data_IF_011803025472
#
_entry.id   IF_011803025472
#
_cell.length_a   1.000
_cell.length_b   1.000
_cell.length_c   1.000
_cell.angle_alpha   90.00
_cell.angle_beta   90.00
_cell.angle_gamma   90.00
#
_symmetry.space_group_name_H-M   'P 1'
#
loop_
_entity.id
_entity.type
_entity.pdbx_description
1 polymer ?
#
# COMPACT_ATOMS: atom_id res chain seq x y z
N UNK A 1 -5.61 7.28 12.36
CA UNK A 1 -4.46 6.96 11.23
C UNK A 1 -5.06 7.52 9.91
N UNK A 2 -3.81 7.69 9.03
CA UNK A 2 -4.43 8.34 7.57
C UNK A 2 -4.45 7.27 6.85
N UNK A 3 -5.02 6.97 5.93
CA UNK A 3 -5.67 6.11 4.83
C UNK A 3 -5.54 6.84 3.69
N UNK A 4 -5.26 6.21 2.74
CA UNK A 4 -5.38 7.00 1.22
C UNK A 4 -6.40 5.69 0.67
N UNK A 5 -7.34 6.44 0.19
CA UNK A 5 -7.75 5.14 -1.06
C UNK A 5 -8.37 5.92 -2.27
N UNK A 6 -8.10 4.94 -3.50
CA UNK A 6 -8.40 5.27 -4.49
C UNK A 6 -9.68 4.47 -5.16
N UNK A 7 -10.31 5.30 -6.06
CA UNK A 7 -11.61 4.54 -6.55
C UNK A 7 -11.30 5.13 -7.97
N UNK A 8 -11.39 3.46 -9.14
CA UNK A 8 -11.29 4.30 -10.46
C UNK A 8 -12.82 3.88 -10.74
N UNK A 9 -13.54 4.19 -11.72
CA UNK A 9 -15.15 4.44 -12.33
C UNK A 9 -15.21 4.87 -13.63
N UNK A 10 -16.32 4.44 -14.58
CA UNK A 10 -16.58 4.92 -15.81
C UNK A 10 -18.14 5.30 -15.25
N UNK A 11 -18.06 6.56 -16.37
CA UNK A 11 -19.31 7.22 -16.15
C UNK A 11 -19.83 7.31 -17.78
N UNK A 12 -21.43 7.29 -18.10
CA UNK A 12 -21.85 7.40 -19.21
C UNK A 12 -22.36 8.95 -19.03
N UNK A 13 -22.28 9.55 -18.57
CA UNK A 13 -23.13 10.95 -17.84
C UNK A 13 -24.55 10.59 -17.53
N UNK A 14 -25.21 9.48 -17.23
CA UNK A 14 -26.17 9.41 -16.85
C UNK A 14 -25.86 7.90 -15.36
N UNK A 15 -25.35 7.18 -16.10
CA UNK A 15 -25.18 5.85 -14.78
C UNK A 15 -23.34 6.39 -14.37
N UNK A 16 -22.83 5.85 -12.94
CA UNK A 16 -21.81 5.76 -12.96
C UNK A 16 -21.26 3.49 -12.43
N UNK A 17 -20.44 3.43 -13.38
CA UNK A 17 -20.38 2.21 -12.55
C UNK A 17 -18.69 2.03 -11.52
N UNK A 18 -18.98 2.08 -10.48
CA UNK A 18 -17.87 1.78 -9.22
C UNK A 18 -16.88 0.15 -10.39
N UNK A 19 -15.53 0.95 -10.50
CA UNK A 19 -14.94 -0.22 -10.91
C UNK A 19 -13.95 -0.72 -9.80
N UNK A 20 -13.44 0.26 -8.55
CA UNK A 20 -13.17 -0.73 -7.56
C UNK A 20 -12.74 0.59 -6.65
N UNK A 21 -12.69 -0.28 -4.88
CA UNK A 21 -12.31 0.53 -4.39
C UNK A 21 -10.56 0.00 -3.46
N UNK A 22 -9.80 1.07 -3.55
CA UNK A 22 -8.00 0.41 -3.43
C UNK A 22 -8.15 1.18 -2.01
N UNK A 23 -7.53 0.27 -0.92
CA UNK A 23 -7.09 0.65 -0.03
C UNK A 23 -5.35 1.04 -0.05
N UNK A 24 -4.51 2.06 0.00
CA UNK A 24 -3.04 2.16 0.16
C UNK A 24 -2.38 1.94 1.09
N UNK A 25 -0.98 1.21 1.14
CA UNK A 25 -0.34 1.04 2.18
C UNK A 25 0.51 2.37 2.23
N UNK A 26 0.90 3.26 1.46
CA UNK A 26 1.61 4.20 1.30
C UNK A 26 1.16 5.52 1.91
N UNK A 27 1.68 6.62 2.01
CA UNK A 27 0.67 7.48 2.50
C UNK A 27 0.34 8.28 1.39
N UNK A 28 -0.75 9.16 2.42
CA UNK A 28 -1.04 10.09 0.92
C UNK A 28 -0.17 10.98 0.63
N UNK A 29 0.27 11.19 -1.00
CA UNK A 29 0.86 12.18 -1.57
C UNK A 29 2.25 11.45 -2.26
N UNK A 30 2.78 10.29 -2.10
CA UNK A 30 3.24 9.06 -3.34
C UNK A 30 2.03 8.67 -4.55
N UNK A 31 3.20 8.66 -5.43
CA UNK A 31 2.09 8.21 -6.66
C UNK A 31 1.49 7.16 -6.71
N UNK A 32 0.25 6.93 -7.42
CA UNK A 32 -0.61 5.96 -7.70
C UNK A 32 0.46 4.45 -7.81
N UNK A 33 1.04 4.89 -8.61
CA UNK A 33 1.91 3.72 -9.53
C UNK A 33 2.97 3.25 -8.38
N UNK A 34 3.41 3.51 -7.58
CA UNK A 34 4.37 3.72 -6.47
C UNK A 34 4.33 3.09 -5.22
N UNK A 35 2.46 3.27 -5.06
CA UNK A 35 1.67 2.84 -4.11
C UNK A 35 1.52 0.87 -4.30
N UNK A 36 1.81 0.30 -3.23
CA UNK A 36 0.90 -0.95 -2.81
C UNK A 36 -0.47 -0.50 -2.41
N UNK A 37 -1.03 -1.59 -2.88
CA UNK A 37 -2.98 -1.27 -2.53
C UNK A 37 -3.71 -2.74 -2.79
N UNK A 38 -4.77 -2.81 -1.86
CA UNK A 38 -5.45 -4.20 -1.56
C UNK A 38 -7.29 -3.56 -2.87
N UNK A 39 -7.48 -4.53 -3.16
CA UNK A 39 -8.62 -4.60 -3.45
C UNK A 39 -8.99 -5.89 -3.43
N UNK A 40 -10.44 -6.10 -2.52
CA UNK A 40 -10.99 -5.33 -1.58
C UNK A 40 -10.28 -4.06 -0.58
N UNK A 41 -10.72 -3.24 0.21
CA UNK A 41 -9.98 -2.53 0.99
C UNK A 41 -9.92 -3.56 2.32
N UNK A 42 -9.06 -3.26 2.92
CA UNK A 42 -8.48 -4.32 3.85
C UNK A 42 -9.31 -3.49 5.14
N UNK A 43 -8.88 -2.45 5.70
CA UNK A 43 -9.21 -1.70 6.82
C UNK A 43 -10.56 -0.87 6.75
N UNK A 44 -10.94 -0.10 5.56
CA UNK A 44 -11.74 0.65 5.67
C UNK A 44 -13.08 0.38 6.18
N UNK A 45 -13.68 0.35 6.99
CA UNK A 45 -15.36 0.32 7.29
C UNK A 45 -16.28 0.66 5.98
N UNK A 46 -17.50 -0.22 6.10
CA UNK A 46 -18.75 -0.50 5.22
C UNK A 46 -19.04 0.91 4.96
N UNK A 47 -19.28 1.84 5.74
CA UNK A 47 -19.71 3.13 5.86
C UNK A 47 -18.73 4.01 4.84
N UNK A 48 -17.41 3.70 5.11
CA UNK A 48 -16.32 4.86 4.67
C UNK A 48 -16.44 4.32 3.28
N UNK A 49 -16.52 3.36 2.92
CA UNK A 49 -16.72 2.60 1.43
C UNK A 49 -17.82 3.49 0.96
N UNK A 50 -19.32 3.10 1.65
CA UNK A 50 -20.53 3.49 0.72
C UNK A 50 -20.26 4.70 0.60
N UNK A 51 -20.02 5.70 1.51
CA UNK A 51 -19.49 7.25 1.53
C UNK A 51 -18.50 7.34 -0.05
N UNK A 52 -17.46 6.84 0.09
CA UNK A 52 -16.82 6.66 -1.30
C UNK A 52 -17.10 6.26 -2.35
N UNK A 53 -18.28 5.80 -2.47
CA UNK A 53 -19.38 5.19 -3.75
C UNK A 53 -19.67 6.50 -3.76
N UNK A 54 -21.05 7.31 -2.98
CA UNK A 54 -21.26 7.93 -3.28
C UNK A 54 -20.99 9.14 -3.68
N UNK A 55 -19.65 9.68 -2.90
CA UNK A 55 -19.20 10.91 -3.59
C UNK A 55 -18.40 10.92 -5.12
N UNK A 56 -17.96 9.91 -5.32
CA UNK A 56 -17.69 9.24 -6.74
C UNK A 56 -18.65 9.60 -7.46
N UNK A 57 -19.78 9.03 -7.78
CA UNK A 57 -21.02 8.87 -8.17
C UNK A 57 -21.47 10.62 -8.18
N UNK A 58 -21.24 11.72 -7.52
CA UNK A 58 -21.88 12.61 -7.34
C UNK A 58 -20.41 13.46 -8.23
N UNK A 59 -19.31 12.98 -7.75
CA UNK A 59 -18.04 13.62 -8.36
C UNK A 59 -18.01 13.81 -10.14
N UNK A 60 -18.30 12.42 -10.60
CA UNK A 60 -18.98 11.88 -11.73
C UNK A 60 -19.71 12.89 -12.61
N UNK A 61 -21.14 12.74 -12.26
CA UNK A 61 -22.13 13.63 -12.37
C UNK A 61 -21.80 15.30 -12.58
N UNK A 62 -21.19 15.90 -11.51
CA UNK A 62 -21.06 17.39 -11.88
C UNK A 62 -20.09 18.02 -12.28
N UNK A 63 -19.01 16.93 -13.19
CA UNK A 63 -18.07 17.08 -13.91
C UNK A 63 -18.38 16.75 -15.38
N UNK A 64 -19.20 16.16 -15.20
CA UNK A 64 -19.91 15.48 -16.53
C UNK A 64 -18.89 14.29 -17.82
N UNK A 65 -18.22 13.34 -16.50
CA UNK A 65 -17.73 12.58 -17.49
C UNK A 65 -17.88 11.69 -18.24
N UNK A 66 -17.06 11.46 -19.15
CA UNK A 66 -17.59 10.05 -20.11
C UNK A 66 -16.51 9.49 -20.65
N UNK A 67 -16.85 8.13 -19.90
CA UNK A 67 -15.28 7.48 -19.65
C UNK A 67 -14.42 7.26 -18.36
N UNK A 68 -13.63 6.73 -18.13
CA UNK A 68 -13.12 6.79 -17.25
C UNK A 68 -12.76 8.02 -16.17
N UNK A 69 -12.43 7.48 -14.37
CA UNK A 69 -12.48 8.72 -13.87
C UNK A 69 -11.60 7.58 -12.92
N UNK A 70 -10.91 8.55 -12.27
CA UNK A 70 -10.06 7.97 -10.69
C UNK A 70 -10.15 8.91 -10.04
N UNK A 71 -10.62 8.96 -8.71
CA UNK A 71 -10.66 10.18 -7.63
C UNK A 71 -9.50 9.39 -6.64
N UNK A 72 -8.47 10.10 -6.21
CA UNK A 72 -7.98 9.87 -5.13
C UNK A 72 -8.41 10.74 -3.70
N UNK A 73 -8.60 9.86 -2.70
CA UNK A 73 -8.90 10.12 -0.99
C UNK A 73 -8.13 10.05 -0.21
N UNK A 74 -8.33 10.67 1.06
CA UNK A 74 -7.47 10.66 2.21
C UNK A 74 -8.76 10.85 3.29
N UNK A 75 -8.77 9.55 4.13
CA UNK A 75 -9.41 9.69 5.52
C UNK A 75 -8.66 9.58 6.93
N UNK A 76 -9.36 10.73 7.30
CA UNK A 76 -8.40 10.94 8.53
C UNK A 76 -9.79 11.32 9.46
N UNK A 77 -9.72 10.50 10.78
CA UNK A 77 -10.37 10.33 11.69
C UNK A 77 -11.98 10.10 11.40
N UNK A 78 -12.04 9.47 10.06
CA UNK A 78 -13.90 9.23 9.22
C UNK A 78 -14.12 9.96 8.37
N UNK A 79 -13.20 11.39 8.39
CA UNK A 79 -13.70 12.35 7.25
C UNK A 79 -12.77 12.03 6.23
N UNK A 80 -13.43 12.03 4.94
CA UNK A 80 -13.38 12.33 3.72
C UNK A 80 -12.78 13.16 2.80
N UNK A 81 -11.00 13.43 3.03
CA UNK A 81 -11.01 14.52 1.67
C UNK A 81 -10.44 14.14 0.69
N UNK A 82 -11.39 14.71 -0.80
CA UNK A 82 -10.93 14.44 -2.30
C UNK A 82 -9.81 15.15 -1.83
N UNK A 83 -8.70 14.41 -2.55
CA UNK A 83 -7.11 14.95 -2.66
C UNK A 83 -7.72 15.19 -4.38
N UNK A 84 -7.53 14.34 -5.79
CA UNK A 84 -7.93 14.87 -6.74
C UNK A 84 -8.76 14.15 -7.21
N UNK A 85 -9.34 14.39 -8.85
CA UNK A 85 -10.28 14.49 -9.42
C UNK A 85 -9.86 13.83 -10.84
N UNK A 86 -8.92 12.83 -11.39
CA UNK A 86 -8.98 12.48 -12.82
C UNK A 86 -9.80 11.74 -13.62
N UNK A 87 -10.69 12.63 -14.65
CA UNK A 87 -11.41 12.01 -15.50
C UNK A 87 -10.52 11.65 -17.04
N UNK A 88 -10.02 10.32 -16.28
CA UNK A 88 -9.52 10.04 -17.59
C UNK A 88 -8.88 8.34 -16.79
N UNK A 89 -8.42 7.43 -17.82
CA UNK A 89 -7.76 6.20 -17.46
C UNK A 89 -6.28 6.77 -16.26
N UNK A 90 -6.59 5.52 -15.05
CA UNK A 90 -5.06 6.08 -14.00
C UNK A 90 -4.33 4.53 -14.51
N UNK A 91 -3.69 4.52 -13.67
CA UNK A 91 -2.43 3.40 -13.54
C UNK A 91 -3.16 2.43 -12.46
N UNK A 92 -3.99 2.51 -12.24
CA UNK A 92 -4.79 1.40 -11.47
C UNK A 92 -6.08 0.71 -12.20
N UNK A 93 -6.11 1.14 -13.45
CA UNK A 93 -7.53 0.49 -14.38
C UNK A 93 -6.76 -0.64 -14.64
N UNK A 94 -5.76 -1.05 -15.24
CA UNK A 94 -5.78 -2.51 -15.40
C UNK A 94 -5.57 -3.55 -14.29
N UNK A 95 -4.80 -2.69 -13.10
CA UNK A 95 -5.01 -3.96 -11.95
C UNK A 95 -6.44 -4.03 -11.28
N UNK A 96 -7.06 -2.79 -10.94
CA UNK A 96 -8.90 -3.01 -10.65
C UNK A 96 -9.77 -4.43 -11.86
N UNK A 97 -9.37 -4.08 -13.45
CA UNK A 97 -9.72 -5.20 -14.30
C UNK A 97 -9.23 -6.57 -14.15
N UNK A 98 -8.03 -6.51 -13.34
CA UNK A 98 -7.73 -7.90 -13.40
C UNK A 98 -8.24 -8.14 -12.14
N UNK A 99 -8.32 -7.84 -11.07
CA UNK A 99 -8.81 -8.03 -9.80
C UNK A 99 -10.48 -8.11 -9.80
N UNK A 100 -11.10 -7.63 -10.56
CA UNK A 100 -12.23 -7.93 -10.30
C UNK A 100 -13.17 -8.56 -11.56
N UNK A 101 -12.75 -8.51 -12.33
CA UNK A 101 -12.58 -9.72 -13.93
C UNK A 101 -13.70 -8.58 -14.67
N UNK A 102 -13.38 -7.17 -14.60
CA UNK A 102 -14.57 -6.07 -14.86
C UNK A 102 -13.74 -5.39 -15.89
N UNK A 103 -13.62 -5.81 -17.96
CA UNK A 103 -12.84 -5.42 -18.88
C UNK A 103 -12.86 -3.35 -18.85
N UNK A 104 -13.10 -2.63 -17.71
CA UNK A 104 -13.01 -1.41 -17.42
C UNK A 104 -12.64 -0.38 -18.62
N UNK A 105 -11.43 -0.78 -19.22
CA UNK A 105 -11.05 0.01 -20.18
C UNK A 105 -11.80 0.00 -21.11
N UNK A 106 -12.29 -1.24 -21.67
CA UNK A 106 -13.06 -1.92 -22.88
C UNK A 106 -14.49 -1.47 -22.77
N UNK A 107 -15.09 -1.23 -21.49
CA UNK A 107 -16.48 -0.65 -21.18
C UNK A 107 -16.24 1.24 -21.33
N UNK A 108 -15.22 1.61 -20.95
CA UNK A 108 -15.29 3.02 -21.37
C UNK A 108 -15.13 3.14 -22.53
N UNK A 109 -14.21 2.39 -23.60
CA UNK A 109 -14.01 2.83 -24.77
C UNK A 109 -15.38 2.77 -25.59
N UNK A 110 -16.24 1.68 -25.08
CA UNK A 110 -17.53 2.06 -26.01
C UNK A 110 -18.13 2.81 -25.47
N UNK A 111 -18.15 3.57 -24.28
CA UNK A 111 -19.19 4.63 -23.60
C UNK A 111 -18.49 5.42 -23.89
N UNK A 112 -17.49 5.97 -24.45
CA UNK A 112 -16.84 7.03 -25.17
C UNK A 112 -17.30 7.19 -26.67
N UNK A 113 -17.92 6.02 -27.22
CA UNK A 113 -18.24 6.07 -28.31
C UNK A 113 -20.29 5.85 -28.71
N UNK A 114 -21.10 6.49 -27.84
CA UNK A 114 -21.99 6.73 -27.28
C UNK A 114 -22.65 5.35 -26.63
N UNK A 115 -22.03 4.51 -26.46
CA UNK A 115 -23.27 3.65 -25.95
C UNK A 115 -22.95 3.70 -24.23
N UNK A 116 -24.49 3.20 -23.58
CA UNK A 116 -24.77 3.24 -22.24
C UNK A 116 -24.21 2.07 -21.40
N UNK A 117 -23.75 2.54 -20.24
CA UNK A 117 -23.69 1.32 -19.30
C UNK A 117 -24.89 0.29 -19.47
N UNK A 118 -26.07 0.76 -19.34
CA UNK A 118 -27.30 -0.30 -19.09
C UNK A 118 -27.06 -1.33 -20.41
N UNK A 119 -26.67 -0.72 -21.61
CA UNK A 119 -26.73 -1.38 -22.84
C UNK A 119 -25.36 -2.30 -23.10
N UNK A 120 -24.61 -2.31 -21.95
CA UNK A 120 -23.32 -3.13 -22.07
C UNK A 120 -23.94 -4.21 -20.88
N UNK A 121 -24.72 -4.27 -20.24
CA UNK A 121 -24.62 -4.78 -18.99
C UNK A 121 -23.75 -4.45 -17.84
N UNK A 122 -23.47 -3.51 -17.67
CA UNK A 122 -22.33 -2.70 -16.93
C UNK A 122 -22.77 -1.92 -15.62
N UNK A 123 -23.80 -2.28 -15.43
CA UNK A 123 -23.96 -0.99 -14.17
C UNK A 123 -23.79 -1.35 -12.79
N UNK A 124 -23.55 -2.82 -12.13
CA UNK A 124 -23.09 -3.00 -11.12
C UNK A 124 -21.86 -2.94 -10.77
N UNK A 125 -21.25 -2.82 -9.94
CA UNK A 125 -19.97 -3.44 -9.05
C UNK A 125 -19.48 -4.63 -9.03
N UNK A 126 -18.57 -5.00 -9.31
CA UNK A 126 -17.78 -6.46 -8.75
C UNK A 126 -17.10 -6.25 -7.76
N UNK A 127 -17.17 -6.66 -6.36
CA UNK A 127 -16.41 -6.51 -5.13
C UNK A 127 -15.83 -8.40 -5.20
N UNK A 128 -14.68 -8.67 -5.68
CA UNK A 128 -14.34 -10.08 -5.30
C UNK A 128 -14.22 -10.77 -3.97
N UNK A 129 -14.59 -11.54 -3.84
CA UNK A 129 -14.62 -12.63 -2.29
C UNK A 129 -12.91 -12.91 -2.14
N UNK A 130 -12.36 -12.34 -2.80
CA UNK A 130 -10.88 -12.89 -2.45
C UNK A 130 -10.07 -11.35 -2.55
N UNK A 131 -8.95 -10.99 -1.94
CA UNK A 131 -8.41 -10.17 -1.90
C UNK A 131 -6.90 -10.06 -3.38
N UNK A 132 -7.05 -9.45 -3.92
CA UNK A 132 -5.72 -8.83 -4.79
C UNK A 132 -4.76 -7.76 -4.60
N UNK A 133 -3.58 -8.10 -4.54
CA UNK A 133 -2.85 -6.65 -3.88
C UNK A 133 -1.89 -6.12 -4.84
N UNK A 134 -2.01 -4.81 -5.38
CA UNK A 134 -0.76 -4.32 -6.53
C UNK A 134 0.18 -3.87 -5.43
N UNK A 135 1.78 -4.66 -6.34
CA UNK A 135 2.80 -4.21 -5.28
C UNK A 135 3.60 -3.26 -6.99
N UNK A 136 4.61 -2.32 -6.55
CA UNK A 136 5.46 -1.64 -7.37
C UNK A 136 6.88 -2.25 -7.28
N UNK A 137 6.80 -2.24 -8.72
CA UNK A 137 8.53 -2.79 -9.08
C UNK A 137 9.81 -1.66 -8.70
N UNK A 138 10.41 -1.78 -8.48
CA UNK A 138 11.45 -0.25 -8.62
C UNK A 138 12.43 -0.84 -8.85
N UNK A 139 13.69 0.12 -9.54
CA UNK A 139 15.06 0.16 -10.14
C UNK A 139 15.77 0.22 -9.19
N UNK A 140 15.54 0.72 -8.22
CA UNK A 140 16.58 1.41 -7.28
C UNK A 140 17.87 0.34 -7.22
N UNK A 141 17.76 -0.74 -7.43
CA UNK A 141 19.17 -1.84 -7.28
C UNK A 141 20.20 -1.48 -8.28
N UNK A 142 19.17 -0.91 -9.32
CA UNK A 142 20.26 -0.17 -10.36
C UNK A 142 20.74 1.02 -10.56
N UNK A 143 19.95 2.07 -9.22
CA UNK A 143 20.66 3.43 -9.30
C UNK A 143 21.35 3.66 -7.51
N UNK A 144 22.46 3.54 -7.67
CA UNK A 144 22.74 3.06 -5.85
C UNK A 144 22.62 4.85 -5.47
N UNK A 145 23.17 5.74 -6.54
CA UNK A 145 23.24 7.24 -5.60
C UNK A 145 21.41 7.67 -5.88
N UNK A 146 20.29 6.93 -6.59
CA UNK A 146 19.36 7.63 -5.81
C UNK A 146 18.10 6.93 -4.59
N UNK A 147 17.81 8.42 -4.01
CA UNK A 147 16.87 8.03 -3.18
C UNK A 147 15.87 7.56 -3.52
N UNK A 148 15.73 6.08 -2.49
CA UNK A 148 14.18 5.51 -3.03
C UNK A 148 13.27 5.87 -1.94
N UNK A 149 12.99 7.07 -1.62
CA UNK A 149 11.67 7.89 -1.06
C UNK A 149 11.09 8.01 -2.02
N UNK A 150 10.18 7.55 -2.12
CA UNK A 150 8.69 8.02 -2.90
C UNK A 150 8.03 9.11 -2.25
N UNK A 151 7.23 9.56 -3.59
CA UNK A 151 6.48 10.34 -3.47
C UNK A 151 5.57 11.13 -4.29
N UNK A 152 5.78 12.50 -4.96
CA UNK A 152 4.42 12.18 -6.31
C UNK A 152 5.13 12.47 -7.53
N UNK A 153 6.10 12.07 -7.84
CA UNK A 153 6.77 11.04 -8.85
C UNK A 153 6.77 10.32 -9.11
N UNK A 154 6.36 9.43 -10.35
CA UNK A 154 6.38 7.53 -10.37
C UNK A 154 7.84 7.66 -10.26
N UNK A 155 8.46 6.74 -9.59
CA UNK A 155 9.83 5.57 -9.92
C UNK A 155 9.52 4.26 -10.01
N UNK A 156 8.42 3.88 -10.32
CA UNK A 156 8.33 2.38 -10.40
C UNK A 156 8.33 2.03 -11.91
N UNK A 157 9.21 1.04 -12.53
CA UNK A 157 9.27 0.24 -13.75
C UNK A 157 8.05 -0.77 -14.32
N UNK A 158 7.11 -1.12 -13.41
CA UNK A 158 6.46 -2.27 -13.07
C UNK A 158 5.57 -2.10 -12.33
N UNK A 159 4.65 -3.18 -12.34
CA UNK A 159 3.78 -3.58 -11.23
C UNK A 159 3.21 -5.47 -11.10
N UNK A 160 3.64 -5.92 -10.16
CA UNK A 160 3.03 -7.37 -9.74
C UNK A 160 1.54 -7.06 -8.78
N UNK A 161 1.29 -8.52 -9.52
CA UNK A 161 -0.12 -8.62 -8.08
C UNK A 161 -0.33 -10.23 -7.53
N UNK A 162 -0.51 -9.96 -6.54
CA UNK A 162 -0.62 -10.69 -5.37
C UNK A 162 -2.09 -11.53 -5.41
N UNK A 163 -2.69 -12.78 -4.98
CA UNK A 163 -4.03 -13.16 -4.91
C UNK A 163 -4.11 -13.94 -3.65
N UNK A 164 -5.33 -13.82 -2.88
CA UNK A 164 -5.33 -14.52 -1.68
C UNK A 164 -6.79 -14.61 -1.35
N UNK A 165 -6.84 -15.77 -0.01
CA UNK A 165 -8.61 -15.44 0.48
C UNK A 165 -8.30 -14.23 1.84
N UNK A 166 -6.82 -14.36 2.30
CA UNK A 166 -6.87 -13.32 3.23
C UNK A 166 -5.86 -11.83 2.43
N UNK A 167 -5.88 -10.89 3.24
CA UNK A 167 -5.08 -9.69 2.58
C UNK A 167 -3.61 -9.87 3.07
N UNK A 168 -3.25 -10.72 4.46
CA UNK A 168 -1.67 -11.13 4.14
C UNK A 168 -0.93 -12.44 3.44
N UNK A 169 -2.08 -13.25 3.03
CA UNK A 169 -1.52 -14.12 1.87
C UNK A 169 -1.36 -12.98 0.49
N UNK A 170 -2.44 -12.54 0.28
CA UNK A 170 -2.51 -11.23 -1.32
C UNK A 170 -0.99 -10.79 -0.96
N UNK A 171 -0.90 -9.63 0.06
CA UNK A 171 0.29 -8.75 0.28
C UNK A 171 1.99 -10.10 0.32
N UNK A 172 1.88 -10.88 1.14
CA UNK A 172 2.98 -11.58 0.95
C UNK A 172 3.09 -12.05 -0.59
N UNK A 173 2.54 -12.65 -1.21
CA UNK A 173 2.45 -13.45 -2.88
C UNK A 173 3.34 -11.92 -3.17
N UNK A 174 2.47 -10.53 -3.20
CA UNK A 174 2.53 -9.54 -3.89
C UNK A 174 4.10 -8.65 -3.40
N UNK A 175 4.28 -9.29 -2.08
CA UNK A 175 5.76 -9.02 -2.29
C UNK A 175 6.93 -9.68 -2.55
N UNK A 176 6.94 -11.10 -2.60
CA UNK A 176 7.57 -11.72 -3.52
C UNK A 176 7.74 -11.83 -4.74
N UNK A 177 6.48 -11.75 -5.30
CA UNK A 177 6.92 -11.39 -6.87
C UNK A 177 7.34 -9.64 -7.20
N UNK A 178 7.26 -8.75 -6.70
CA UNK A 178 7.86 -7.60 -6.73
C UNK A 178 9.51 -7.77 -6.37
N UNK A 179 9.93 -8.96 -6.01
CA UNK A 179 11.93 -8.97 -5.40
C UNK A 179 12.11 -8.76 -4.02
N UNK A 180 10.84 -8.34 -3.04
CA UNK A 180 11.00 -8.53 -1.96
C UNK A 180 11.55 -9.86 -1.20
N UNK A 181 12.32 -9.46 -0.38
CA UNK A 181 12.41 -11.06 0.50
C UNK A 181 12.03 -10.78 1.90
N UNK A 182 10.73 -11.13 2.44
CA UNK A 182 10.10 -10.93 3.76
C UNK A 182 11.16 -11.73 4.78
N UNK A 183 12.00 -11.15 5.93
CA UNK A 183 12.54 -12.09 6.97
C UNK A 183 11.41 -12.85 7.77
N UNK A 184 11.63 -14.11 7.94
CA UNK A 184 10.82 -14.72 8.65
C UNK A 184 10.98 -14.22 10.19
N UNK A 185 12.16 -13.56 10.73
CA UNK A 185 12.95 -13.31 12.06
C UNK A 185 13.57 -12.70 12.07
N UNK A 186 14.59 -12.11 12.92
CA UNK A 186 15.78 -11.53 13.01
C UNK A 186 15.29 -10.25 14.12
N UNK A 187 16.01 -9.33 13.50
CA UNK A 187 16.22 -8.23 13.76
C UNK A 187 15.78 -7.06 13.45
N UNK A 188 14.23 -6.79 14.07
CA UNK A 188 13.66 -4.87 13.13
C UNK A 188 13.97 -4.12 13.98
N UNK A 189 14.16 -2.77 12.78
CA UNK A 189 14.59 -1.46 13.32
C UNK A 189 13.36 -0.46 13.17
N UNK A 190 12.91 -0.27 13.95
CA UNK A 190 11.65 1.17 14.45
C UNK A 190 12.13 2.27 14.55
N UNK A 191 12.12 3.22 13.62
CA UNK A 191 12.30 5.01 14.36
C UNK A 191 10.88 5.09 13.66
N UNK A 192 10.28 6.24 14.18
CA UNK A 192 8.70 6.76 13.75
C UNK A 192 8.85 7.68 13.99
N UNK A 193 7.90 9.14 13.72
CA UNK A 193 7.55 10.28 13.97
C UNK A 193 7.12 10.21 15.12
N UNK A 194 7.20 11.28 15.92
CA UNK A 194 5.63 11.18 17.06
C UNK A 194 4.23 11.29 17.10
N UNK A 195 3.90 11.44 15.82
CA UNK A 195 2.30 10.67 15.20
C UNK A 195 1.89 9.14 15.27
N UNK A 196 3.32 8.87 14.93
CA UNK A 196 3.10 7.00 14.60
C UNK A 196 3.62 6.72 15.43
N UNK A 197 4.38 7.09 16.87
CA UNK A 197 4.49 6.24 18.39
C UNK A 197 3.47 5.52 18.38
N UNK A 198 1.86 5.79 19.08
CA UNK A 198 1.33 5.06 19.42
C UNK A 198 0.87 3.51 18.98
N UNK A 199 1.05 3.80 17.16
CA UNK A 199 0.57 2.86 16.37
C UNK A 199 1.92 1.85 16.89
N UNK A 200 2.98 2.10 16.83
CA UNK A 200 4.69 1.20 16.84
C UNK A 200 4.50 0.77 17.85
N UNK A 201 3.91 1.08 19.26
CA UNK A 201 3.58 0.05 20.38
C UNK A 201 3.00 -1.35 19.45
N UNK A 202 2.16 -1.26 18.88
CA UNK A 202 1.06 -2.66 18.32
C UNK A 202 1.96 -3.14 17.00
N UNK A 203 2.71 -2.59 16.67
CA UNK A 203 3.27 -3.41 15.58
C UNK A 203 4.61 -3.68 16.33
N UNK A 204 5.32 -3.38 17.06
CA UNK A 204 6.45 -3.92 17.47
C UNK A 204 6.12 -5.44 18.59
N UNK A 205 4.91 -5.48 19.27
CA UNK A 205 4.58 -6.49 19.78
C UNK A 205 4.40 -7.61 18.66
N UNK A 206 3.44 -7.57 17.45
CA UNK A 206 3.40 -8.08 16.35
C UNK A 206 4.57 -8.86 16.11
N UNK A 207 5.43 -8.22 15.84
CA UNK A 207 7.06 -8.47 15.25
C UNK A 207 7.61 -9.14 16.31
N UNK A 208 7.76 -8.95 18.18
CA UNK A 208 8.31 -9.71 18.77
C UNK A 208 7.90 -11.34 19.01
N UNK A 209 6.32 -11.27 18.79
CA UNK A 209 5.18 -12.48 18.79
C UNK A 209 5.94 -13.55 17.58
N UNK A 210 6.27 -12.93 16.80
CA UNK A 210 6.92 -13.54 15.27
C UNK A 210 8.37 -13.75 15.83
N UNK A 211 9.04 -13.79 17.10
CA UNK A 211 10.70 -13.68 16.49
C UNK A 211 11.36 -13.22 16.40
N UNK A 212 11.19 -11.62 16.55
CA UNK A 212 11.97 -10.50 15.77
C UNK A 212 12.42 -9.61 17.42
N UNK A 213 13.64 -9.79 17.43
CA UNK A 213 14.29 -8.54 18.51
C UNK A 213 13.83 -7.23 18.16
N UNK A 214 13.56 -6.07 18.74
CA UNK A 214 13.14 -4.95 18.27
C UNK A 214 14.61 -3.79 18.53
N UNK A 215 15.18 -3.03 17.50
CA UNK A 215 15.47 -2.11 18.06
C UNK A 215 14.55 -0.51 17.50
N UNK A 216 15.47 -0.20 18.39
CA UNK A 216 14.75 1.45 18.24
C UNK A 216 15.56 2.73 18.82
N UNK A 217 15.36 3.68 17.99
CA UNK A 217 16.19 5.18 18.18
C UNK A 217 15.29 5.63 19.74
N UNK A 218 16.09 6.37 20.41
CA UNK A 218 15.56 6.70 21.65
C UNK A 218 14.32 7.07 21.86
N UNK A 219 13.80 8.56 21.19
CA UNK A 219 12.25 8.73 21.30
C UNK A 219 11.15 7.38 20.98
N UNK A 220 11.60 6.51 20.00
CA UNK A 220 10.73 5.38 19.97
C UNK A 220 11.14 4.74 20.82
N UNK A 221 11.92 4.03 20.98
CA UNK A 221 12.28 3.26 22.30
C UNK A 221 11.40 3.75 23.94
N UNK A 222 11.89 5.04 24.25
CA UNK A 222 11.23 5.53 25.23
C UNK A 222 9.59 4.69 25.47
N UNK A 223 8.81 5.30 23.99
CA UNK A 223 7.45 5.27 24.08
C UNK A 223 6.85 3.59 24.14
N UNK A 224 8.12 2.74 23.56
CA UNK A 224 8.11 1.04 23.33
C UNK A 224 8.25 0.83 24.79
N UNK A 225 9.16 1.16 25.52
CA UNK A 225 9.54 0.42 27.05
C UNK A 225 8.58 0.82 27.81
N UNK A 226 8.20 2.14 27.81
CA UNK A 226 6.57 3.07 28.54
C UNK A 226 5.81 1.96 28.29
N UNK A 227 5.56 1.33 27.36
CA UNK A 227 4.16 0.26 26.82
C UNK A 227 4.49 -1.03 27.31
N UNK A 228 5.55 -1.12 28.38
CA UNK A 228 6.09 -2.60 28.23
C UNK A 228 6.32 -3.50 27.32
N UNK A 229 7.35 -2.69 26.52
CA UNK A 229 7.58 -3.62 24.84
C UNK A 229 8.95 -3.56 25.07
N UNK A 230 9.92 -5.18 25.08
CA UNK A 230 11.43 -5.31 25.02
C UNK A 230 11.34 -4.29 23.62
N UNK A 231 12.40 -3.54 23.78
CA UNK A 231 13.30 -2.88 22.77
C UNK A 231 14.63 -3.04 22.78
N UNK A 232 15.67 -2.76 22.26
CA UNK A 232 17.38 -2.28 22.26
C UNK A 232 17.12 -1.15 21.64
N UNK A 233 17.71 -0.20 22.22
CA UNK A 233 18.17 1.28 21.99
C UNK A 233 19.49 1.23 20.96
N UNK A 234 19.34 2.03 19.71
CA UNK A 234 20.44 1.86 18.82
C UNK A 234 20.44 3.86 18.39
N UNK A 235 21.72 4.41 18.39
CA UNK A 235 22.03 5.59 17.82
C UNK A 235 21.06 6.07 16.74
N UNK A 236 20.68 7.22 16.60
CA UNK A 236 20.81 7.71 15.01
C UNK A 236 22.28 7.69 14.30
N UNK A 237 22.59 8.46 13.14
CA UNK A 237 23.76 8.52 12.58
C UNK A 237 24.45 9.46 13.38
N UNK A 238 23.83 10.58 13.50
CA UNK A 238 24.57 12.11 14.31
C UNK A 238 24.64 11.49 15.59
N UNK A 239 24.20 11.03 16.69
CA UNK A 239 24.42 10.57 17.78
C UNK A 239 25.85 9.92 18.34
N UNK A 240 26.63 9.06 16.90
CA UNK A 240 27.72 8.53 17.82
C UNK A 240 27.63 7.10 17.17
N UNK A 241 28.63 6.57 17.29
CA UNK A 241 29.04 5.10 16.10
C UNK A 241 28.63 4.37 18.32
N UNK A 242 28.97 3.19 18.03
CA UNK A 242 27.88 2.26 16.49
C UNK A 242 26.32 3.04 16.49
N UNK A 243 26.34 3.35 15.68
CA UNK A 243 24.59 3.74 14.98
C UNK A 243 24.19 2.53 14.15
N UNK A 244 22.50 3.04 13.67
CA UNK A 244 22.03 2.32 12.83
C UNK A 244 22.84 1.60 11.70
N UNK A 245 23.41 2.60 10.91
CA UNK A 245 23.77 2.46 9.91
C UNK A 245 24.96 1.39 9.67
N UNK A 246 25.93 1.59 10.97
CA UNK A 246 26.90 0.48 10.99
C UNK A 246 26.09 -0.76 10.89
N UNK A 247 25.03 -1.09 11.99
CA UNK A 247 24.40 -2.18 12.28
C UNK A 247 23.84 -2.80 10.71
N UNK A 248 23.38 -1.92 9.67
CA UNK A 248 23.06 -2.49 8.66
C UNK A 248 23.88 -2.85 7.70
N UNK A 249 25.50 -2.27 7.46
CA UNK A 249 26.52 -2.44 7.36
C UNK A 249 26.74 -3.71 7.91
N UNK A 250 26.82 -4.13 9.01
CA UNK A 250 27.23 -5.18 9.79
C UNK A 250 26.51 -6.79 9.47
N UNK A 251 25.17 -6.27 8.14
CA UNK A 251 24.09 -7.90 8.39
C UNK A 251 23.22 -7.81 9.66
N UNK A 252 23.38 -6.92 10.37
CA UNK A 252 22.74 -7.16 11.48
C UNK A 252 21.04 -6.45 11.80
N UNK A 253 20.82 -6.31 10.66
CA UNK A 253 19.25 -5.29 10.84
C UNK A 253 18.77 -6.38 9.31
N UNK A 254 17.40 -6.87 9.58
CA UNK A 254 16.96 -7.74 9.14
C UNK A 254 15.36 -7.42 8.18
N UNK A 255 14.79 -6.48 8.81
CA UNK A 255 13.54 -5.44 8.40
C UNK A 255 13.79 -4.13 9.33
N UNK A 256 13.28 -2.87 8.64
CA UNK A 256 13.04 -1.71 8.71
C UNK A 256 12.37 -1.05 8.34
N UNK A 257 11.73 -0.31 9.64
CA UNK A 257 9.96 0.68 9.66
C UNK A 257 10.42 1.84 10.09
N UNK A 258 10.61 2.79 9.06
CA UNK A 258 11.10 4.15 9.12
C UNK A 258 10.38 4.74 8.85
N UNK A 259 9.63 5.76 9.70
CA UNK A 259 8.76 6.51 9.23
C UNK A 259 9.21 8.28 9.75
N UNK A 260 9.38 9.18 8.79
CA UNK A 260 9.67 10.21 8.86
C UNK A 260 8.90 11.68 8.36
N UNK A 261 9.04 12.52 9.10
CA UNK A 261 8.67 14.15 8.47
C UNK A 261 9.14 15.17 8.89
N UNK A 262 8.64 15.97 7.49
CA UNK A 262 9.61 17.20 7.31
C UNK A 262 11.25 17.03 6.50
N UNK A 263 11.54 18.12 5.95
CA UNK A 263 12.55 17.88 4.92
C UNK A 263 14.05 17.65 5.80
N UNK A 264 13.62 17.68 6.78
CA UNK A 264 15.46 17.18 7.49
C UNK A 264 15.21 15.81 7.90
N UNK A 265 14.37 15.15 8.55
CA UNK A 265 14.47 13.81 9.13
C UNK A 265 14.24 12.75 7.72
N UNK A 266 14.12 13.41 6.91
CA UNK A 266 13.98 13.15 5.61
C UNK A 266 15.30 12.84 4.83
N UNK A 267 16.32 14.04 4.82
CA UNK A 267 17.89 14.22 5.17
C UNK A 267 18.60 13.05 5.75
N UNK A 268 17.90 13.29 6.60
CA UNK A 268 19.09 12.46 7.95
C UNK A 268 18.62 10.80 7.89
N UNK A 269 17.32 10.73 7.49
CA UNK A 269 16.93 8.89 7.30
C UNK A 269 17.86 8.30 5.60
N UNK A 270 18.22 9.27 4.67
CA UNK A 270 19.01 9.03 3.87
C UNK A 270 19.71 8.19 3.50
N UNK A 271 21.02 7.90 4.37
CA UNK A 271 21.62 6.91 4.52
C UNK A 271 21.39 5.40 5.21
N UNK A 272 20.06 5.54 5.93
CA UNK A 272 19.87 4.45 6.41
C UNK A 272 18.81 3.62 4.83
N UNK A 273 18.05 4.41 4.43
CA UNK A 273 17.41 4.36 3.16
C UNK A 273 18.26 3.11 1.90
N UNK A 274 19.42 4.06 1.62
CA UNK A 274 20.75 3.99 0.52
C UNK A 274 21.62 2.63 1.17
N UNK A 275 21.92 2.60 2.52
CA UNK A 275 22.27 1.04 2.62
C UNK A 275 21.05 0.15 2.73
N UNK A 276 20.01 0.13 3.41
CA UNK A 276 19.10 -1.07 3.10
C UNK A 276 18.74 -1.26 1.51
N UNK A 277 18.57 -0.40 0.44
CA UNK A 277 18.80 -0.94 -0.82
C UNK A 277 19.92 -1.69 -0.94
N UNK A 278 21.10 -1.30 -0.46
CA UNK A 278 22.97 -1.85 -1.22
C UNK A 278 22.18 -3.48 -0.26
N UNK A 279 21.79 -2.92 0.34
CA UNK A 279 22.38 -4.53 1.64
C UNK A 279 20.87 -5.19 0.92
N UNK A 280 19.90 -5.14 0.60
CA UNK A 280 18.70 -6.13 0.22
C UNK A 280 17.67 -6.00 1.84
N UNK A 281 17.85 -5.36 2.77
CA UNK A 281 17.15 -4.99 3.46
C UNK A 281 15.59 -4.57 3.41
N UNK A 282 14.77 -5.83 3.85
CA UNK A 282 13.38 -4.71 3.75
C UNK A 282 13.19 -3.27 4.57
N UNK A 283 12.59 -2.70 3.67
CA UNK A 283 12.26 -1.79 4.28
C UNK A 283 11.19 -0.84 3.92
N UNK A 284 10.30 -0.56 5.04
CA UNK A 284 8.67 0.42 4.59
C UNK A 284 9.16 1.74 5.40
N UNK A 285 8.19 2.85 5.14
CA UNK A 285 8.07 3.97 4.88
C UNK A 285 6.70 4.22 6.04
N UNK A 286 6.26 3.71 6.25
CA UNK A 286 5.02 3.75 6.70
C UNK A 286 4.79 2.52 8.02
N UNK A 287 3.75 3.17 8.75
CA UNK A 287 3.28 2.07 9.95
C UNK A 287 2.57 1.34 9.24
N UNK A 288 1.39 1.88 8.34
CA UNK A 288 0.62 0.73 7.49
C UNK A 288 1.23 -0.72 6.98
N UNK A 289 2.49 0.06 5.98
CA UNK A 289 3.18 -0.92 5.40
C UNK A 289 3.88 -2.19 6.41
N UNK A 290 4.51 -1.70 7.22
CA UNK A 290 5.13 -2.74 8.89
C UNK A 290 3.82 -3.35 9.21
N UNK A 291 2.67 -2.83 9.38
CA UNK A 291 1.63 -3.95 9.70
C UNK A 291 0.81 -4.82 8.68
N UNK A 292 0.90 -4.76 7.46
CA UNK A 292 1.15 -5.43 6.44
C UNK A 292 1.36 -6.26 6.05
N UNK A 293 2.91 -5.88 6.77
CA UNK A 293 4.48 -7.57 6.73
C UNK A 293 3.96 -8.25 7.76
N UNK A 294 3.31 -7.91 8.85
CA UNK A 294 3.13 -8.86 10.25
C UNK A 294 2.19 -9.65 9.53
N UNK A 295 1.03 -9.42 9.19
CA UNK A 295 -0.27 -10.26 8.53
C UNK A 295 0.84 -11.01 7.15
N UNK A 296 1.41 -10.66 6.48
CA UNK A 296 2.13 -11.48 5.46
C UNK A 296 3.27 -12.62 6.13
N UNK A 297 3.49 -12.01 7.54
CA UNK A 297 4.56 -13.03 7.47
C UNK A 297 3.88 -14.16 7.56
N UNK A 298 2.49 -14.75 8.30
CA UNK A 298 2.28 -15.64 8.69
C UNK A 298 1.77 -16.44 7.53
N UNK A 299 1.74 -16.10 6.34
CA UNK A 299 1.84 -16.59 5.12
C UNK A 299 2.80 -17.55 4.42
N UNK A 300 4.12 -17.14 4.53
CA UNK A 300 5.02 -17.13 4.14
C UNK A 300 5.71 -18.32 3.28
N UNK A 301 4.75 -19.64 3.98
CA UNK A 301 4.69 -20.54 3.44
C UNK A 301 3.82 -21.60 2.83
N UNK A 302 2.90 -20.67 2.19
CA UNK A 302 1.40 -20.76 1.72
C UNK A 302 1.75 -20.16 0.10
N UNK A 303 1.92 -20.53 -0.79
CA UNK A 303 2.60 -20.53 -1.83
C UNK A 303 1.55 -20.92 -2.81
N UNK A 304 0.32 -20.69 -2.58
CA UNK A 304 -0.06 -21.34 -3.79
C UNK A 304 -0.62 -20.76 -4.73
N UNK A 305 -0.55 -21.00 -5.91
CA UNK A 305 -0.73 -20.21 -7.10
C UNK A 305 -2.17 -20.14 -7.95
N UNK A 306 -2.90 -19.51 -8.13
CA UNK A 306 -4.19 -19.17 -8.23
C UNK A 306 -4.11 -19.16 -9.86
N UNK A 307 -5.21 -19.58 -10.62
CA UNK A 307 -5.72 -19.03 -12.31
C UNK A 307 -6.56 -17.63 -11.72
N UNK A 308 -6.17 -16.78 -12.28
CA UNK A 308 -7.05 -15.82 -12.51
C UNK A 308 -8.32 -15.69 -12.70
N UNK A 309 -8.73 -16.91 -13.86
CA UNK A 309 -9.87 -17.27 -14.67
C UNK A 309 -10.78 -17.90 -13.87
N UNK A 310 -10.16 -18.64 -12.55
CA UNK A 310 -10.93 -19.48 -11.71
C UNK A 310 -11.56 -18.77 -10.52
N UNK A 311 -10.74 -18.12 -10.07
CA UNK A 311 -10.64 -16.32 -9.14
C UNK A 311 -12.21 -15.89 -9.73
N UNK A 312 -12.22 -15.55 -10.64
CA UNK A 312 -13.04 -14.77 -11.73
C UNK A 312 -14.60 -15.58 -11.63
N UNK A 313 -14.82 -17.28 -11.99
CA UNK A 313 -15.57 -17.56 -11.55
C UNK A 313 -16.44 -17.98 -10.29
N UNK A 314 -15.25 -17.68 -9.41
CA UNK A 314 -15.96 -17.79 -8.04
C UNK A 314 -16.20 -16.70 -7.55
N UNK A 315 -16.43 -15.16 -7.85
CA UNK A 315 -16.67 -13.96 -7.49
C UNK A 315 -18.06 -13.85 -8.49
N UNK A 316 -18.09 -14.57 -9.47
CA UNK A 316 -19.63 -14.36 -10.47
C UNK A 316 -20.37 -15.67 -9.64
N UNK A 317 -20.31 -16.15 -8.84
CA UNK A 317 -21.49 -17.00 -8.07
C UNK A 317 -21.59 -16.68 -6.49
N UNK A 318 -20.88 -16.24 -6.27
CA UNK A 318 -21.21 -15.25 -4.71
C UNK A 318 -22.11 -14.04 -5.08
#
# INVERSE_FOLDING_TARGET
MLFRSDVDAVCDGEDVLIGGIMEHVEQAGVHSGDSGCSLPPNSLTAQVQDDLREQTRKLAKALNVIGLMNIQFAIQNGIIYVLEVNPRASRTVPFVSKATGAPLAKIAARVMTGKKLKDLGATTERVPVYYSVKEAVFPFNKFPEADPILGPEMKSTGEVMGTGRTFGEAYAKAQTASGVNLPRNGVCFISVRDRDKPGAVGLARKLIERGFEVLATEGTANVLTEAGVACRRVNKVREGRPHIVDMIKNDQVDLIVNTTEGKQAIRESNSIRREAVYRRVTYYTTLAAGLATCEALDHLDEVEVNRLQDLHKEALRA
#
